data_IF_381302765562
#
_entry.id   IF_381302765562
#
_cell.length_a   1.000
_cell.length_b   1.000
_cell.length_c   1.000
_cell.angle_alpha   90.00
_cell.angle_beta   90.00
_cell.angle_gamma   90.00
#
_symmetry.space_group_name_H-M   'P 1'
#
loop_
_entity.id
_entity.type
_entity.pdbx_description
1 polymer ?
#
# COMPACT_ATOMS: atom_id res chain seq x y z
N UNK A 1 -10.79 22.94 -9.23
CA UNK A 1 -9.59 22.40 -8.65
C UNK A 1 -9.65 21.07 -8.94
N UNK A 2 -10.89 20.13 -8.30
CA UNK A 2 -11.09 18.60 -8.85
C UNK A 2 -10.97 17.83 -9.88
N UNK A 3 -11.23 18.79 -11.10
CA UNK A 3 -10.93 18.37 -12.63
C UNK A 3 -10.02 18.30 -13.24
N UNK A 4 -9.03 19.18 -12.77
CA UNK A 4 -7.92 19.75 -13.23
C UNK A 4 -6.46 18.45 -12.87
N UNK A 5 -7.34 18.15 -11.51
CA UNK A 5 -5.90 17.02 -10.89
C UNK A 5 -5.64 15.66 -11.83
N UNK A 6 -7.17 14.85 -12.33
CA UNK A 6 -6.79 13.97 -13.41
C UNK A 6 -6.07 13.62 -14.70
N UNK A 7 -6.39 15.43 -14.58
CA UNK A 7 -5.76 15.57 -16.26
C UNK A 7 -4.09 15.94 -16.02
N UNK A 8 -3.68 16.78 -14.85
CA UNK A 8 -2.72 17.16 -14.87
C UNK A 8 -1.47 15.49 -14.36
N UNK A 9 -1.98 14.55 -13.95
CA UNK A 9 -1.74 13.23 -13.63
C UNK A 9 -1.53 12.56 -15.17
N UNK A 10 -2.56 12.67 -15.62
CA UNK A 10 -2.20 12.45 -17.20
C UNK A 10 -1.03 12.60 -18.09
N UNK A 11 -0.98 14.54 -18.21
CA UNK A 11 -0.16 14.56 -18.65
C UNK A 11 1.50 14.94 -18.27
N UNK A 12 1.68 14.68 -16.83
CA UNK A 12 2.85 13.68 -15.83
C UNK A 12 3.22 12.92 -16.96
N UNK A 13 2.22 11.91 -16.75
CA UNK A 13 2.29 10.27 -17.43
C UNK A 13 2.86 10.54 -18.62
N UNK A 14 1.83 11.28 -19.65
CA UNK A 14 2.25 11.19 -21.13
C UNK A 14 3.80 11.59 -21.25
N UNK A 15 4.11 12.75 -20.94
CA UNK A 15 5.76 13.43 -20.37
C UNK A 15 6.33 12.62 -20.15
N UNK A 16 6.27 11.57 -19.22
CA UNK A 16 7.20 11.07 -18.33
C UNK A 16 7.79 9.67 -19.67
N UNK A 17 6.52 9.38 -20.24
CA UNK A 17 6.82 7.81 -21.16
C UNK A 17 7.12 8.44 -21.94
N UNK A 18 6.67 9.75 -23.31
CA UNK A 18 6.94 10.65 -24.04
C UNK A 18 8.73 10.29 -24.08
N UNK A 19 9.52 10.81 -23.23
CA UNK A 19 10.43 10.59 -22.87
C UNK A 19 11.50 9.43 -22.99
N UNK A 20 10.88 8.70 -22.60
CA UNK A 20 11.21 7.06 -22.47
C UNK A 20 11.38 6.33 -23.64
N UNK A 21 10.04 6.76 -24.61
CA UNK A 21 9.90 6.04 -25.99
C UNK A 21 11.07 7.25 -26.92
N UNK A 22 11.33 8.50 -26.53
CA UNK A 22 12.10 8.97 -27.32
C UNK A 22 13.42 8.26 -27.12
N UNK A 23 13.92 8.01 -26.38
CA UNK A 23 15.46 7.56 -25.61
C UNK A 23 15.29 5.66 -26.31
N UNK A 24 14.17 5.10 -26.37
CA UNK A 24 13.86 3.56 -26.73
C UNK A 24 12.69 3.63 -27.46
N UNK A 25 12.61 3.74 -28.73
CA UNK A 25 11.30 3.31 -29.84
C UNK A 25 10.53 2.26 -29.76
N UNK A 26 10.36 1.66 -28.31
CA UNK A 26 9.68 -0.04 -29.09
C UNK A 26 8.55 0.34 -28.39
N UNK A 27 7.37 -0.48 -29.30
CA UNK A 27 5.77 -0.67 -29.27
C UNK A 27 5.12 -0.63 -28.02
N UNK A 28 6.36 -1.86 -27.00
CA UNK A 28 6.11 -2.06 -25.87
C UNK A 28 5.70 -1.35 -25.36
N UNK A 29 6.36 0.10 -25.33
CA UNK A 29 6.67 1.25 -24.15
C UNK A 29 4.83 2.00 -24.30
N UNK A 30 4.56 2.23 -25.22
CA UNK A 30 3.21 2.45 -26.05
C UNK A 30 2.48 1.67 -25.65
N UNK A 31 2.36 0.26 -25.97
CA UNK A 31 1.31 -0.46 -25.11
C UNK A 31 1.17 -0.90 -23.35
N UNK A 32 2.53 -0.02 -22.75
CA UNK A 32 2.48 -0.30 -21.47
C UNK A 32 1.43 1.21 -20.91
N UNK A 33 2.56 1.70 -21.78
CA UNK A 33 1.25 3.17 -21.68
C UNK A 33 0.30 3.41 -21.14
N UNK A 34 -0.16 2.71 -22.25
CA UNK A 34 -2.00 2.60 -22.71
C UNK A 34 -2.59 1.89 -21.62
N UNK A 35 -2.15 0.76 -21.33
CA UNK A 35 -2.65 -0.22 -20.29
C UNK A 35 -2.49 0.62 -19.01
N UNK A 36 -1.49 1.44 -18.50
CA UNK A 36 -1.15 1.99 -17.28
C UNK A 36 -2.42 3.10 -17.35
N UNK A 37 -2.32 4.13 -18.33
CA UNK A 37 -3.25 5.06 -18.56
C UNK A 37 -4.83 4.43 -17.95
N UNK A 38 -5.66 3.42 -18.68
CA UNK A 38 -6.61 2.78 -18.75
C UNK A 38 -6.73 2.23 -17.46
N UNK A 39 -5.99 2.07 -16.48
CA UNK A 39 -6.25 1.72 -15.23
C UNK A 39 -6.24 2.64 -14.46
N UNK A 40 -5.59 3.98 -14.42
CA UNK A 40 -5.81 4.91 -13.82
C UNK A 40 -7.56 5.36 -14.37
N UNK A 41 -8.17 5.12 -15.45
CA UNK A 41 -9.79 5.92 -15.72
C UNK A 41 -10.42 5.13 -15.43
N UNK A 42 -10.37 3.40 -15.37
CA UNK A 42 -11.00 2.74 -14.50
C UNK A 42 -11.16 2.56 -13.21
N UNK A 43 -10.08 2.46 -12.37
CA UNK A 43 -9.81 2.97 -11.11
C UNK A 43 -10.66 4.23 -10.46
N UNK A 44 -10.68 5.06 -10.88
CA UNK A 44 -11.21 6.79 -11.03
C UNK A 44 -12.58 6.35 -11.18
N UNK A 45 -12.93 5.52 -12.02
CA UNK A 45 -14.26 5.62 -12.49
C UNK A 45 -14.98 4.61 -11.38
N UNK A 46 -14.28 3.37 -11.32
CA UNK A 46 -15.01 2.34 -9.86
C UNK A 46 -14.64 2.91 -8.82
N UNK A 47 -14.06 3.72 -8.22
CA UNK A 47 -13.59 4.43 -6.99
C UNK A 47 -15.00 5.79 -7.02
N UNK A 48 -15.37 6.13 -7.78
CA UNK A 48 -16.66 6.66 -7.73
C UNK A 48 -17.65 6.44 -7.49
N UNK A 49 -17.57 5.41 -8.36
CA UNK A 49 -19.04 4.62 -7.96
C UNK A 49 -19.71 4.22 -6.85
N UNK A 50 -18.40 3.60 -5.99
CA UNK A 50 -18.47 2.36 -5.18
C UNK A 50 -18.45 3.45 -3.75
N UNK A 51 -17.77 4.37 -4.14
CA UNK A 51 -16.81 5.01 -2.52
C UNK A 51 -17.56 7.14 -2.94
N UNK A 52 -18.87 7.01 -3.13
CA UNK A 52 -18.93 8.49 -3.32
C UNK A 52 -18.82 9.49 -2.37
N UNK A 53 -18.15 9.15 -0.79
CA UNK A 53 -17.81 10.14 0.45
C UNK A 53 -16.07 10.11 0.39
N UNK A 54 -15.52 9.24 -0.94
CA UNK A 54 -14.20 9.62 -0.79
C UNK A 54 -13.34 10.78 -1.32
N UNK A 55 -12.23 10.91 0.03
CA UNK A 55 -11.57 12.01 -0.02
C UNK A 55 -10.62 12.37 -1.57
N UNK A 56 -11.64 13.03 -2.39
CA UNK A 56 -10.69 13.34 -3.94
C UNK A 56 -8.89 13.59 -4.16
N UNK A 57 -8.77 14.44 -3.13
CA UNK A 57 -7.45 15.21 -2.86
C UNK A 57 -6.33 13.83 -3.15
N UNK A 58 -7.08 12.75 -1.35
CA UNK A 58 -5.94 12.20 -1.36
C UNK A 58 -5.83 10.85 -1.94
N UNK A 59 -6.70 10.92 -2.70
CA UNK A 59 -7.00 9.80 -3.91
C UNK A 59 -6.05 10.02 -5.13
N UNK A 60 -6.40 11.52 -5.62
CA UNK A 60 -5.25 12.03 -6.65
C UNK A 60 -4.03 11.90 -6.29
N UNK A 61 -3.72 12.62 -5.20
CA UNK A 61 -2.23 12.41 -4.50
C UNK A 61 -1.63 10.85 -4.82
N UNK A 62 -2.68 10.16 -4.25
CA UNK A 62 -1.71 8.23 -4.57
C UNK A 62 -1.87 8.40 -6.10
N UNK A 63 -3.19 8.55 -7.16
CA UNK A 63 -2.46 8.31 -8.38
C UNK A 63 -1.73 8.70 -8.54
N UNK A 64 -1.37 10.04 -8.49
CA UNK A 64 0.17 10.98 -8.68
C UNK A 64 1.38 10.26 -8.46
N UNK A 65 1.37 9.76 -6.90
CA UNK A 65 2.40 9.05 -6.62
C UNK A 65 2.66 7.47 -7.36
N UNK A 66 1.73 6.84 -7.67
CA UNK A 66 1.62 5.45 -8.80
C UNK A 66 2.54 6.40 -10.19
N UNK A 67 1.94 7.03 -10.52
CA UNK A 67 2.07 7.38 -11.83
C UNK A 67 3.62 8.19 -11.81
N UNK A 68 4.21 8.55 -10.83
CA UNK A 68 5.45 8.62 -10.70
C UNK A 68 6.55 7.73 -10.53
N UNK A 69 6.07 6.69 -9.90
CA UNK A 69 6.60 5.18 -9.73
C UNK A 69 6.75 4.60 -11.07
N UNK A 70 5.68 4.52 -11.88
CA UNK A 70 5.51 3.64 -12.94
C UNK A 70 6.44 4.24 -14.29
N UNK A 71 6.70 5.91 -14.49
CA UNK A 71 7.36 6.73 -14.93
C UNK A 71 9.36 6.14 -14.50
N UNK A 72 9.60 6.21 -13.50
CA UNK A 72 10.94 6.05 -12.99
C UNK A 72 11.08 4.45 -13.22
N UNK A 73 10.40 3.50 -13.01
CA UNK A 73 10.76 2.01 -12.64
C UNK A 73 11.15 1.42 -14.36
N UNK A 74 10.26 1.93 -14.84
CA UNK A 74 9.46 1.55 -16.21
C UNK A 74 11.26 2.35 -17.08
N UNK A 75 11.53 3.30 -16.54
CA UNK A 75 12.76 3.40 -17.29
C UNK A 75 13.82 2.90 -16.70
N UNK A 76 13.95 2.39 -16.21
CA UNK A 76 14.87 1.46 -15.49
C UNK A 76 15.26 0.46 -15.54
N UNK A 77 14.14 -0.44 -15.72
CA UNK A 77 14.11 -1.41 -16.42
C UNK A 77 12.10 -1.80 -16.39
N UNK A 78 12.42 -2.21 -18.14
CA UNK A 78 10.63 -1.91 -18.58
C UNK A 78 10.19 -3.45 -17.76
N UNK A 79 10.76 -4.48 -18.05
CA UNK A 79 10.39 -5.64 -16.82
C UNK A 79 9.70 -5.27 -15.84
N UNK A 80 10.46 -4.56 -15.06
CA UNK A 80 9.73 -4.38 -13.12
C UNK A 80 8.63 -3.42 -13.35
N UNK A 81 9.04 -2.71 -14.95
CA UNK A 81 7.57 -1.56 -14.76
C UNK A 81 6.26 -2.28 -15.77
N UNK A 82 6.31 -3.19 -16.12
CA UNK A 82 5.39 -3.94 -16.18
C UNK A 82 5.00 -5.42 -15.13
N UNK A 83 5.81 -5.76 -14.00
CA UNK A 83 5.32 -6.44 -13.29
C UNK A 83 4.56 -5.22 -12.33
N UNK A 84 5.30 -4.03 -11.94
CA UNK A 84 4.58 -3.32 -11.31
C UNK A 84 2.80 -2.43 -11.69
N UNK A 85 2.84 -2.82 -12.82
CA UNK A 85 1.88 -2.46 -13.35
C UNK A 85 0.39 -3.11 -12.85
N UNK A 86 0.90 -4.84 -12.69
CA UNK A 86 0.18 -6.01 -12.39
C UNK A 86 0.13 -5.79 -11.10
N UNK A 87 1.00 -5.40 -10.00
CA UNK A 87 1.08 -5.50 -8.44
C UNK A 87 0.13 -4.49 -8.10
N UNK A 88 0.07 -2.93 -8.82
CA UNK A 88 -0.42 -2.16 -8.58
C UNK A 88 -2.04 -2.28 -8.78
N UNK A 89 -2.39 -2.74 -10.11
CA UNK A 89 -3.93 -3.26 -10.58
C UNK A 89 -4.44 -4.28 -9.71
N UNK A 90 -3.52 -5.44 -9.08
CA UNK A 90 -3.94 -6.22 -7.91
C UNK A 90 -4.23 -5.12 -6.73
N UNK A 91 -3.48 -4.35 -6.27
CA UNK A 91 -3.72 -3.81 -5.09
C UNK A 91 -4.59 -2.74 -5.08
N UNK A 92 -4.97 -1.57 -6.21
CA UNK A 92 -5.78 -1.21 -6.26
C UNK A 92 -7.38 -1.97 -6.42
N UNK A 93 -7.18 -2.86 -6.54
CA UNK A 93 -8.26 -4.29 -6.76
C UNK A 93 -8.84 -4.67 -5.51
N UNK A 94 -7.75 -5.03 -4.63
CA UNK A 94 -8.03 -5.30 -3.13
C UNK A 94 -8.49 -4.01 -2.46
N UNK A 95 -7.70 -2.82 -2.40
CA UNK A 95 -8.08 -1.71 -2.00
C UNK A 95 -9.93 -1.19 -1.85
N UNK A 96 -9.83 -1.35 -2.91
CA UNK A 96 -11.58 -1.63 -3.03
C UNK A 96 -12.21 -2.86 -2.75
N UNK A 97 -12.00 -3.45 -2.74
CA UNK A 97 -13.11 -4.59 -1.75
C UNK A 97 -12.63 -4.73 -0.67
N UNK A 98 -11.53 -4.33 0.19
CA UNK A 98 -11.18 -4.40 1.05
C UNK A 98 -12.24 -3.40 2.56
N UNK A 99 -12.72 -2.63 1.98
CA UNK A 99 -13.23 -1.26 2.71
C UNK A 99 -14.98 -2.71 2.51
N UNK A 100 -15.79 -2.80 2.28
CA UNK A 100 -16.26 -3.35 1.73
C UNK A 100 -16.82 -4.71 2.63
N UNK A 101 -15.52 -5.62 2.86
CA UNK A 101 -15.32 -7.00 3.58
C UNK A 101 -15.05 -5.92 5.26
N UNK A 102 -14.74 -5.31 5.12
CA UNK A 102 -14.41 -5.05 6.92
C UNK A 102 -15.80 -4.72 7.20
N UNK A 103 -16.37 -3.59 6.50
CA UNK A 103 -18.09 -3.36 6.93
C UNK A 103 -18.67 -4.72 7.25
N UNK A 104 -18.65 -5.59 6.57
CA UNK A 104 -19.29 -6.83 6.68
C UNK A 104 -18.95 -7.69 7.99
N UNK A 105 -17.51 -7.77 7.90
CA UNK A 105 -16.87 -8.39 9.14
C UNK A 105 -16.91 -7.64 10.73
N UNK A 106 -18.56 -7.77 11.50
CA UNK A 106 -18.22 -7.08 12.82
C UNK A 106 -16.94 -7.33 14.12
N UNK A 107 -16.78 -9.11 13.97
CA UNK A 107 -16.11 -9.91 14.02
C UNK A 107 -14.54 -9.08 14.56
N UNK A 108 -14.04 -8.51 13.50
CA UNK A 108 -12.87 -7.97 12.77
C UNK A 108 -12.56 -6.53 14.05
N UNK A 109 -14.00 -6.48 14.70
CA UNK A 109 -13.65 -5.01 16.12
C UNK A 109 -13.57 -5.29 17.17
N UNK A 110 -13.51 -6.49 17.55
CA UNK A 110 -13.49 -7.49 18.81
C UNK A 110 -12.24 -7.98 19.15
N UNK A 111 -10.99 -7.90 18.05
CA UNK A 111 -10.15 -8.74 17.66
C UNK A 111 -8.74 -8.29 17.95
N UNK A 112 -8.79 -7.01 18.93
CA UNK A 112 -7.96 -5.81 19.49
C UNK A 112 -6.49 -6.55 19.64
N UNK A 113 -7.09 -7.53 21.07
CA UNK A 113 -5.47 -8.59 21.72
C UNK A 113 -5.38 -9.18 20.18
N UNK A 114 -5.73 -9.96 19.22
CA UNK A 114 -5.15 -10.65 18.73
C UNK A 114 -4.63 -10.38 17.63
N UNK A 115 -4.85 -8.87 17.17
CA UNK A 115 -3.78 -8.49 16.33
C UNK A 115 -2.78 -7.36 17.09
N UNK A 116 -2.95 -7.20 17.95
CA UNK A 116 -1.09 -6.90 19.44
C UNK A 116 -0.64 -8.45 19.32
N UNK A 117 -0.94 -9.48 19.92
CA UNK A 117 -0.44 -10.82 19.86
C UNK A 117 0.17 -11.12 18.34
N UNK A 118 -0.30 -11.45 17.39
CA UNK A 118 0.14 -11.52 16.09
C UNK A 118 1.06 -10.89 14.99
N UNK A 119 0.63 -9.37 15.29
CA UNK A 119 2.04 -8.71 15.52
C UNK A 119 3.25 -8.21 15.78
N UNK A 120 3.36 -8.63 17.20
CA UNK A 120 4.22 -8.81 18.08
C UNK A 120 5.14 -9.83 17.87
N UNK A 121 4.24 -11.11 17.58
CA UNK A 121 4.59 -12.55 17.39
C UNK A 121 5.63 -11.90 15.88
N UNK A 122 5.15 -11.68 14.99
CA UNK A 122 5.14 -11.43 13.61
C UNK A 122 6.70 -10.66 13.66
N UNK A 123 6.98 -9.80 14.24
CA UNK A 123 7.83 -8.77 14.72
C UNK A 123 8.95 -9.53 15.09
N UNK A 124 8.97 -10.04 16.11
CA UNK A 124 9.97 -10.95 16.91
C UNK A 124 10.47 -12.29 15.74
N UNK A 125 9.63 -12.93 15.15
CA UNK A 125 9.93 -14.06 14.42
C UNK A 125 10.76 -13.18 12.90
N UNK A 126 10.80 -12.38 12.74
CA UNK A 126 11.43 -11.72 11.31
C UNK A 126 12.74 -11.18 12.66
N UNK A 127 12.63 -11.21 13.72
CA UNK A 127 13.84 -9.94 14.16
C UNK A 127 14.89 -11.31 14.36
N UNK A 128 14.37 -12.28 14.79
CA UNK A 128 15.21 -13.84 15.13
C UNK A 128 15.79 -14.39 13.79
N UNK A 129 14.92 -14.70 12.66
CA UNK A 129 15.01 -15.30 11.38
C UNK A 129 15.28 -14.54 10.27
N UNK A 130 15.25 -13.75 10.09
CA UNK A 130 15.27 -12.23 8.39
C UNK A 130 16.58 -12.48 8.56
N UNK A 131 16.89 -12.50 7.00
CA UNK A 131 18.24 -12.09 6.22
C UNK A 131 18.23 -10.72 6.34
N UNK A 132 19.91 -10.30 6.76
CA UNK A 132 19.94 -9.04 6.20
C UNK A 132 20.47 -8.64 4.71
N UNK A 133 19.41 -7.78 4.19
CA UNK A 133 19.01 -7.48 2.95
C UNK A 133 18.79 -5.81 2.96
N UNK A 134 19.85 -5.44 1.52
CA UNK A 134 20.11 -4.29 1.38
C UNK A 134 20.32 -3.04 2.97
N UNK A 135 21.19 -3.92 4.36
CA UNK A 135 21.24 -3.03 5.46
C UNK A 135 20.04 -3.42 6.29
N UNK A 136 18.99 -4.00 6.12
CA UNK A 136 18.34 -4.09 7.13
C UNK A 136 17.38 -5.61 7.21
N UNK A 137 17.32 -6.30 8.59
CA UNK A 137 16.65 -7.11 8.59
C UNK A 137 14.84 -7.55 8.92
N UNK A 138 14.54 -7.60 7.19
CA UNK A 138 13.04 -7.12 7.34
C UNK A 138 12.57 -8.09 6.27
N UNK A 139 13.57 -8.58 5.13
CA UNK A 139 13.05 -9.46 4.37
C UNK A 139 12.84 -11.28 4.78
N UNK A 140 11.70 -11.56 4.18
CA UNK A 140 11.52 -13.29 4.15
C UNK A 140 11.59 -13.62 2.55
N UNK A 141 12.05 -14.16 1.91
CA UNK A 141 11.55 -15.36 0.75
C UNK A 141 10.44 -16.05 1.02
N UNK A 142 9.52 -15.94 0.83
CA UNK A 142 8.27 -17.17 0.17
C UNK A 142 7.94 -17.28 -1.27
N UNK A 143 8.48 -18.50 -1.72
CA UNK A 143 7.95 -18.66 -2.96
C UNK A 143 8.87 -18.04 -3.89
N UNK A 144 9.94 -17.94 -3.58
CA UNK A 144 11.21 -16.76 -4.38
C UNK A 144 10.51 -15.27 -5.10
N UNK A 145 9.32 -14.33 -3.97
CA UNK A 145 8.90 -13.58 -3.75
C UNK A 145 9.48 -12.66 -2.69
N UNK A 146 9.70 -12.07 -2.33
CA UNK A 146 10.36 -11.18 -1.19
C UNK A 146 9.42 -9.98 -0.56
N UNK A 147 8.72 -11.04 0.34
CA UNK A 147 7.90 -10.18 1.20
C UNK A 147 8.39 -9.67 2.50
N UNK A 148 7.99 -8.03 3.23
CA UNK A 148 8.54 -7.49 3.79
C UNK A 148 7.15 -7.96 5.27
N UNK A 149 7.46 -8.96 6.59
CA UNK A 149 6.03 -8.89 7.03
C UNK A 149 6.15 -7.61 8.10
N UNK A 150 6.72 -6.80 8.35
CA UNK A 150 6.49 -5.33 8.73
C UNK A 150 6.06 -4.47 8.01
N UNK A 151 5.58 -4.41 6.59
CA UNK A 151 4.11 -3.82 6.46
C UNK A 151 2.57 -4.38 6.29
N UNK A 152 2.81 -5.54 6.85
CA UNK A 152 1.68 -6.30 7.38
C UNK A 152 1.25 -6.11 8.97
N UNK A 153 2.06 -5.90 9.95
CA UNK A 153 2.47 -5.40 10.87
C UNK A 153 1.57 -3.87 10.65
N UNK A 154 2.17 -3.15 10.42
CA UNK A 154 1.42 -2.01 10.11
C UNK A 154 0.54 -1.75 10.14
N UNK A 155 -0.38 -2.41 9.06
CA UNK A 155 -1.60 -3.01 9.02
C UNK A 155 -2.36 -3.36 10.15
N UNK A 156 -2.25 -4.51 10.79
CA UNK A 156 -2.36 -4.88 12.03
C UNK A 156 -2.46 -3.68 13.26
N UNK A 157 -1.17 -3.02 13.24
CA UNK A 157 -1.16 -1.94 14.21
C UNK A 157 -2.31 -0.79 13.94
N UNK A 158 -2.66 -0.84 12.79
CA UNK A 158 -4.09 0.34 12.86
C UNK A 158 -5.18 -0.57 13.33
N UNK A 159 -5.48 -2.00 13.08
CA UNK A 159 -6.54 -2.29 13.28
C UNK A 159 -6.60 -2.71 14.94
N UNK A 160 -5.83 -2.90 15.39
CA UNK A 160 -5.36 -3.00 16.85
C UNK A 160 -5.94 -1.66 17.82
N UNK A 161 -5.19 -0.45 17.14
CA UNK A 161 -5.50 0.32 17.74
C UNK A 161 -7.27 1.05 17.81
N UNK A 162 -7.71 0.83 16.03
CA UNK A 162 -9.23 0.87 16.15
C UNK A 162 -10.38 0.00 16.50
N UNK A 163 -9.26 -1.08 17.13
CA UNK A 163 -10.59 -2.13 17.94
C UNK A 163 -10.51 -1.99 19.52
N UNK A 164 -8.86 -2.10 19.53
CA UNK A 164 -9.23 -1.39 21.14
C UNK A 164 -10.22 -0.57 21.71
N UNK A 165 -9.55 0.97 21.18
CA UNK A 165 -10.84 1.82 21.19
C UNK A 165 -12.05 2.15 20.90
N UNK A 166 -13.07 1.16 20.06
CA UNK A 166 -14.24 0.65 19.92
C UNK A 166 -14.54 0.24 20.90
N UNK A 167 -13.91 -1.00 21.89
CA UNK A 167 -14.57 -2.06 22.53
C UNK A 167 -14.86 -0.65 24.25
N UNK A 168 -13.47 0.02 24.07
CA UNK A 168 -13.75 0.87 25.33
C UNK A 168 -12.92 2.06 25.01
N UNK A 169 -13.07 2.78 25.79
CA UNK A 169 -11.96 4.47 25.79
C UNK A 169 -11.95 4.91 27.04
N UNK A 170 -12.09 4.12 28.22
CA UNK A 170 -11.07 4.39 29.32
C UNK A 170 -10.01 4.71 29.50
N UNK A 171 -9.52 5.53 30.50
CA UNK A 171 -7.71 5.62 30.95
C UNK A 171 -7.11 4.14 30.72
N UNK A 172 -7.82 3.49 31.52
CA UNK A 172 -7.05 2.08 31.53
C UNK A 172 -6.72 1.55 30.03
N UNK A 173 -8.09 1.30 29.42
CA UNK A 173 -7.99 1.16 28.08
C UNK A 173 -6.78 2.04 27.07
N UNK A 174 -6.87 3.11 27.32
CA UNK A 174 -5.99 4.18 26.61
C UNK A 174 -4.50 3.67 27.21
N UNK A 175 -4.17 3.32 28.22
CA UNK A 175 -2.94 3.34 28.70
C UNK A 175 -2.43 1.87 27.87
N UNK A 176 -3.12 0.94 28.43
CA UNK A 176 -3.00 -0.62 28.06
C UNK A 176 -2.54 -0.30 26.04
N UNK A 177 -3.64 0.57 25.05
CA UNK A 177 -3.23 0.52 24.06
C UNK A 177 -2.08 1.23 23.59
N UNK A 178 -1.57 2.71 24.04
CA UNK A 178 -0.47 2.86 24.19
C UNK A 178 0.56 2.49 24.31
N UNK A 179 0.74 1.24 25.52
CA UNK A 179 1.90 0.59 25.87
C UNK A 179 2.11 -0.61 24.62
N UNK A 180 1.14 -1.31 24.04
CA UNK A 180 1.07 -2.45 22.89
C UNK A 180 1.49 -1.32 22.03
N UNK A 181 1.00 -0.33 21.37
CA UNK A 181 1.25 0.54 19.91
C UNK A 181 2.94 0.79 20.40
N UNK A 182 3.59 1.08 21.98
CA UNK A 182 4.86 1.85 21.64
C UNK A 182 5.79 0.36 21.80
N UNK A 183 5.31 -0.81 22.34
CA UNK A 183 6.29 -1.82 22.22
C UNK A 183 6.18 -2.55 20.96
N UNK A 184 4.92 -2.37 19.81
CA UNK A 184 4.92 -2.91 18.30
C UNK A 184 6.12 -1.94 17.54
N UNK A 185 5.79 -0.39 17.82
CA UNK A 185 6.49 0.33 17.34
C UNK A 185 7.84 0.49 17.75
N UNK A 186 8.54 0.23 18.92
CA UNK A 186 9.62 -0.25 19.41
C UNK A 186 10.61 -1.29 18.39
N UNK A 187 9.75 -2.27 18.38
CA UNK A 187 10.23 -3.44 17.37
C UNK A 187 10.33 -3.32 16.13
N UNK A 188 9.61 -2.32 15.12
CA UNK A 188 9.79 -1.74 13.96
C UNK A 188 11.03 -1.10 13.88
N UNK A 189 11.18 0.05 14.83
CA UNK A 189 12.40 0.84 14.50
C UNK A 189 13.43 -0.20 14.66
N UNK A 190 13.34 -1.37 15.92
CA UNK A 190 14.95 -2.19 16.21
C UNK A 190 14.91 -2.79 14.78
N UNK A 191 13.83 -3.07 13.96
CA UNK A 191 14.12 -4.03 12.70
C UNK A 191 14.50 -2.90 11.76
N UNK A 192 14.64 -1.56 12.19
CA UNK A 192 15.33 -0.84 10.85
C UNK A 192 14.06 -0.39 9.81
N UNK A 193 12.83 -0.70 9.96
CA UNK A 193 12.54 -0.12 9.64
C UNK A 193 11.11 1.29 9.41
#
# INVERSE_FOLDING_TARGET
>A
IYFFQPVLILMFHLAGFLCIFLKTPEIKVVILYFVQVLLFVVTTFLYRIFYRKLFKTLFFHMQFLIAVGFVFVTRLNFILGAKQTVFVAAALTACLILPFLIKKMTMLRNMGYLYAVTGIASLAYVFLRARVQYGAKNWIKIFGVSIQPSEFVKILLIFMIASLFYVSRSLKQIIITTCLTAVMVLLLVLSKD
#
